data_IF_647232795890
#
_entry.id   IF_647232795890
#
_cell.length_a   1.000
_cell.length_b   1.000
_cell.length_c   1.000
_cell.angle_alpha   90.00
_cell.angle_beta   90.00
_cell.angle_gamma   90.00
#
_symmetry.space_group_name_H-M   'P 1'
#
loop_
_entity.id
_entity.type
_entity.pdbx_description
1 polymer ?
#
# COMPACT_ATOMS: atom_id res chain seq x y z
N UNK A 1 1.48 14.88 -2.40
CA UNK A 1 1.73 13.62 -1.69
C UNK A 1 1.23 12.36 -2.32
N UNK A 2 0.72 12.00 -3.33
CA UNK A 2 -0.18 10.90 -3.70
C UNK A 2 0.79 10.50 -4.84
N UNK A 3 2.01 11.16 -5.37
CA UNK A 3 2.95 10.43 -5.97
C UNK A 3 4.04 9.83 -5.21
N UNK A 4 4.11 10.62 -3.99
CA UNK A 4 5.34 9.88 -3.18
C UNK A 4 4.47 8.48 -2.50
N UNK A 5 3.68 8.43 -1.90
CA UNK A 5 2.77 7.41 -1.58
C UNK A 5 2.77 6.04 -2.47
N UNK A 6 2.54 7.20 -3.57
CA UNK A 6 2.25 5.38 -4.89
C UNK A 6 3.33 5.36 -5.27
N UNK A 7 4.98 5.95 -5.42
CA UNK A 7 6.03 5.46 -5.66
C UNK A 7 6.27 4.44 -4.11
N UNK A 8 6.32 5.15 -2.94
CA UNK A 8 6.64 4.73 -1.70
C UNK A 8 5.86 2.82 -1.95
N UNK A 9 4.70 2.83 -2.47
CA UNK A 9 4.51 1.73 -2.20
C UNK A 9 4.55 0.21 -2.53
N UNK A 10 4.71 1.14 -4.28
CA UNK A 10 4.83 0.10 -5.97
C UNK A 10 6.12 -0.03 -5.25
N UNK A 11 6.93 -0.02 -4.31
CA UNK A 11 8.97 -0.20 -4.21
C UNK A 11 8.57 -1.57 -3.08
N UNK A 12 7.83 -1.80 -2.55
CA UNK A 12 7.36 -3.33 -2.15
C UNK A 12 6.52 -4.39 -2.58
N UNK A 13 5.89 -4.11 -3.25
CA UNK A 13 5.09 -4.73 -4.27
C UNK A 13 5.28 -5.45 -5.56
N UNK A 14 5.76 -6.43 -5.89
CA UNK A 14 5.52 -7.22 -7.02
C UNK A 14 4.51 -7.13 -8.26
N UNK A 15 4.65 -6.42 -8.87
CA UNK A 15 3.81 -5.57 -9.86
C UNK A 15 3.40 -6.84 -11.13
N UNK A 16 4.48 -7.49 -11.35
CA UNK A 16 4.10 -9.07 -11.90
C UNK A 16 3.00 -10.03 -11.28
N UNK A 17 3.68 -9.90 -9.77
CA UNK A 17 2.39 -10.99 -8.98
C UNK A 17 1.36 -10.36 -9.10
N UNK A 18 1.23 -9.26 -9.11
CA UNK A 18 -0.29 -8.43 -8.93
C UNK A 18 -1.12 -8.73 -9.90
N UNK A 19 -0.89 -8.75 -10.97
CA UNK A 19 -1.40 -9.13 -12.34
C UNK A 19 -1.96 -7.61 -13.36
N UNK A 20 -2.96 -7.94 -13.29
CA UNK A 20 -4.28 -6.73 -14.11
C UNK A 20 -4.75 -6.41 -12.68
N UNK A 21 -4.36 -6.05 -12.03
CA UNK A 21 -5.23 -5.92 -10.66
C UNK A 21 -4.66 -3.82 -10.62
N UNK A 22 -5.48 -3.03 -10.37
CA UNK A 22 -5.36 -1.48 -9.68
C UNK A 22 -5.67 -1.84 -8.13
N UNK A 23 -4.90 -1.47 -7.13
CA UNK A 23 -5.10 -1.30 -6.16
C UNK A 23 -4.91 0.88 -5.93
N UNK A 24 -6.18 1.39 -5.39
CA UNK A 24 -6.26 2.40 -5.26
C UNK A 24 -6.42 2.50 -4.02
N UNK A 25 -5.39 2.87 -3.50
CA UNK A 25 -4.84 3.74 -1.68
C UNK A 25 -5.25 5.24 -1.74
N UNK A 26 -6.54 5.97 -1.41
CA UNK A 26 -6.78 6.84 -0.84
C UNK A 26 -6.23 6.76 1.14
N UNK A 27 -6.16 8.49 1.21
CA UNK A 27 -5.44 8.38 2.43
C UNK A 27 -6.05 9.96 2.60
N UNK A 28 -6.81 10.18 3.63
CA UNK A 28 -7.64 11.26 4.26
C UNK A 28 -7.12 11.73 5.62
N UNK A 29 -6.75 12.57 5.70
CA UNK A 29 -6.13 13.29 6.86
C UNK A 29 -7.35 14.25 7.60
N UNK A 30 -8.11 13.87 8.53
CA UNK A 30 -8.53 14.14 9.26
C UNK A 30 -8.64 15.43 10.50
N UNK A 31 -7.57 15.10 10.78
CA UNK A 31 -6.28 16.30 11.66
C UNK A 31 -5.24 16.20 11.60
N UNK A 32 -4.48 17.35 11.21
CA UNK A 32 -3.19 17.48 11.02
C UNK A 32 -2.35 18.08 11.80
N UNK A 33 -1.04 16.95 12.46
CA UNK A 33 -0.25 18.18 13.30
C UNK A 33 1.10 17.46 13.08
N UNK A 34 1.78 17.88 11.77
CA UNK A 34 2.71 17.12 11.43
C UNK A 34 2.97 15.36 10.84
N UNK A 35 4.14 15.38 10.04
CA UNK A 35 4.06 14.03 9.77
C UNK A 35 2.79 13.18 9.11
N UNK A 36 1.84 14.10 8.41
CA UNK A 36 0.69 13.32 7.52
C UNK A 36 1.49 12.79 6.51
N UNK A 37 2.11 12.85 5.74
CA UNK A 37 3.02 11.93 4.56
C UNK A 37 3.43 11.13 4.91
N UNK A 38 4.46 11.12 6.19
CA UNK A 38 5.35 9.89 6.55
C UNK A 38 3.88 9.04 7.47
N UNK A 39 2.87 8.96 7.97
CA UNK A 39 2.05 8.34 8.69
C UNK A 39 0.88 7.90 7.35
N UNK A 40 0.68 8.44 6.42
CA UNK A 40 0.01 8.24 4.95
C UNK A 40 0.69 6.77 4.28
N UNK A 41 2.27 7.07 4.57
CA UNK A 41 2.79 5.69 3.95
C UNK A 41 3.08 4.52 4.81
N UNK A 42 2.90 4.76 6.17
CA UNK A 42 2.74 3.60 6.34
C UNK A 42 1.63 2.81 6.78
N UNK A 43 0.23 3.62 7.41
CA UNK A 43 -1.42 3.23 7.58
C UNK A 43 -1.16 2.81 5.96
N UNK A 44 -0.95 3.36 4.74
CA UNK A 44 -1.56 3.08 3.35
C UNK A 44 -0.81 1.89 3.06
N UNK A 45 0.12 1.31 3.55
CA UNK A 45 0.79 0.31 3.69
C UNK A 45 -0.08 -1.18 4.15
N UNK A 46 -0.61 -0.75 5.33
CA UNK A 46 -1.44 -1.65 6.05
C UNK A 46 -2.71 -2.24 5.10
N UNK A 47 -3.05 -0.65 4.74
CA UNK A 47 -4.31 -0.90 4.08
C UNK A 47 -4.46 -1.69 2.66
N UNK A 48 -3.27 -1.97 1.99
CA UNK A 48 -2.49 -2.61 1.10
C UNK A 48 -2.55 -4.10 1.31
N UNK A 49 -2.26 -4.39 2.21
CA UNK A 49 -1.56 -5.65 2.59
C UNK A 49 -3.26 -6.17 3.13
N UNK A 50 -3.98 -5.41 3.94
CA UNK A 50 -5.33 -6.28 4.01
C UNK A 50 -5.98 -6.34 2.97
N UNK A 51 -5.89 -5.50 1.92
CA UNK A 51 -6.71 -5.33 0.48
C UNK A 51 -6.15 -6.55 -0.25
N UNK A 52 -4.91 -7.32 -0.42
CA UNK A 52 -4.27 -8.26 -1.18
C UNK A 52 -4.79 -9.45 0.02
N UNK A 53 -4.74 -9.20 1.09
CA UNK A 53 -5.33 -10.80 1.89
C UNK A 53 -6.51 -11.14 2.13
N UNK A 54 -7.40 -10.06 1.33
CA UNK A 54 -9.10 -10.23 0.52
C UNK A 54 -8.78 -10.58 -0.29
N UNK A 55 -8.05 -10.44 -1.68
CA UNK A 55 -8.07 -10.90 -2.43
C UNK A 55 -7.40 -12.37 -2.70
N UNK A 56 -6.01 -12.62 -2.13
CA UNK A 56 -5.74 -13.78 -1.73
C UNK A 56 -7.17 -15.12 -1.19
N UNK A 57 -7.23 -14.40 -0.32
CA UNK A 57 -8.84 -15.41 -0.08
C UNK A 57 -9.70 -15.87 -1.30
N UNK A 58 -9.50 -14.72 -1.95
CA UNK A 58 -10.73 -15.06 -3.41
C UNK A 58 -9.79 -15.28 -4.73
N UNK A 59 -8.41 -16.10 -4.11
CA UNK A 59 -7.72 -16.87 -5.27
C UNK A 59 -7.37 -16.31 -6.44
N UNK A 60 -7.25 -14.49 -6.10
CA UNK A 60 -7.12 -13.63 -7.63
C UNK A 60 -5.78 -13.75 -7.73
N UNK A 61 -5.00 -14.62 -7.11
CA UNK A 61 -3.26 -14.31 -7.53
C UNK A 61 -2.67 -15.92 -6.99
N UNK A 62 -1.78 -15.71 -7.87
CA UNK A 62 -0.82 -17.18 -7.52
C UNK A 62 0.41 -17.58 -6.30
N UNK A 63 0.50 -16.20 -5.87
CA UNK A 63 1.54 -15.56 -5.34
C UNK A 63 1.36 -14.32 -4.41
N UNK A 64 0.97 -14.07 -3.11
CA UNK A 64 1.20 -13.39 -2.61
C UNK A 64 2.06 -11.95 -3.02
N UNK A 65 1.82 -10.78 -3.48
CA UNK A 65 2.04 -9.74 -4.38
C UNK A 65 3.27 -8.84 -3.73
N UNK A 66 3.40 -9.03 -2.08
CA UNK A 66 4.43 -8.06 -1.43
C UNK A 66 5.60 -9.29 -0.74
N UNK A 67 6.60 -8.67 -0.24
CA UNK A 67 7.87 -9.68 -0.13
C UNK A 67 8.77 -8.53 0.80
N UNK A 68 8.42 -7.64 1.41
CA UNK A 68 9.13 -6.73 2.79
C UNK A 68 7.70 -5.52 2.91
N UNK A 69 8.51 -5.73 4.18
CA UNK A 69 7.10 -4.70 4.71
C UNK A 69 8.09 -2.79 4.63
N UNK A 70 7.23 -1.79 5.12
CA UNK A 70 7.26 -0.66 4.78
C UNK A 70 6.91 0.25 6.08
N UNK A 71 7.26 1.31 6.01
CA UNK A 71 7.23 2.22 6.94
C UNK A 71 8.05 3.42 6.75
N UNK A 72 6.95 4.69 7.41
CA UNK A 72 8.63 5.65 6.94
C UNK A 72 8.34 6.56 8.20
N UNK A 73 9.06 8.07 8.61
CA UNK A 73 9.13 8.81 9.35
C UNK A 73 9.68 10.55 9.13
N UNK A 74 9.04 11.11 9.97
CA UNK A 74 9.58 12.67 9.72
C UNK A 74 10.77 13.16 9.97
#
# INVERSE_FOLDING_TARGET
IQRLIGRSLRSVVDLKALGRHTVWIDCDVIQADGGTRTASITGGFVALVLALRKMQAEGRFERFPINRFLASIS
#
